data_IF_361599399030
#
_entry.id   IF_361599399030
#
_cell.length_a   1.000
_cell.length_b   1.000
_cell.length_c   1.000
_cell.angle_alpha   90.00
_cell.angle_beta   90.00
_cell.angle_gamma   90.00
#
_symmetry.space_group_name_H-M   'P 1'
#
loop_
_entity.id
_entity.type
_entity.pdbx_description
1 polymer ?
#
# COMPACT_ATOMS: atom_id res chain seq x y z
N UNK A 1 56.33 24.97 17.21
CA UNK A 1 55.08 23.30 17.45
C UNK A 1 53.93 24.52 17.05
N UNK A 2 53.52 23.61 15.65
CA UNK A 2 52.46 24.40 15.16
C UNK A 2 51.09 23.05 15.39
N UNK A 3 50.22 23.52 15.92
CA UNK A 3 49.08 22.57 16.11
C UNK A 3 48.37 22.61 14.70
N UNK A 4 48.17 21.37 14.08
CA UNK A 4 46.97 21.80 13.15
C UNK A 4 45.50 20.84 13.49
N UNK A 5 44.78 21.77 13.60
CA UNK A 5 43.16 21.82 14.18
C UNK A 5 42.51 21.29 13.02
N UNK A 6 42.47 19.74 13.04
CA UNK A 6 41.49 19.12 12.22
C UNK A 6 40.26 18.89 12.07
N UNK A 7 39.20 20.10 11.84
CA UNK A 7 37.95 20.20 11.96
C UNK A 7 37.27 19.43 10.79
N UNK A 8 36.83 17.97 11.37
CA UNK A 8 36.10 17.05 11.07
C UNK A 8 34.85 18.02 10.47
N UNK A 9 34.24 18.15 9.28
CA UNK A 9 32.93 18.18 8.55
C UNK A 9 31.87 17.80 8.86
N UNK A 10 31.21 16.85 9.82
CA UNK A 10 30.17 16.37 9.67
C UNK A 10 29.29 16.55 8.68
N UNK A 11 29.37 16.30 7.72
CA UNK A 11 27.97 16.63 6.53
C UNK A 11 26.62 15.49 7.51
N UNK A 12 25.78 16.03 7.88
CA UNK A 12 24.17 16.06 7.97
C UNK A 12 23.82 15.99 6.63
N UNK A 13 23.68 14.77 6.17
CA UNK A 13 22.51 14.34 4.74
C UNK A 13 21.31 14.86 5.35
N UNK A 14 20.67 16.07 5.07
CA UNK A 14 19.35 16.31 5.52
C UNK A 14 18.48 15.37 4.59
N UNK A 15 17.86 14.77 5.41
CA UNK A 15 16.49 13.81 4.61
C UNK A 15 15.65 14.86 3.70
N UNK A 16 15.73 14.57 2.49
CA UNK A 16 14.42 14.84 2.04
C UNK A 16 13.03 14.93 2.23
N UNK A 17 12.25 15.49 2.30
CA UNK A 17 10.76 14.94 2.82
C UNK A 17 10.44 14.32 1.32
N UNK A 18 9.56 13.53 1.73
CA UNK A 18 8.68 12.92 0.70
C UNK A 18 7.95 13.42 -0.24
N UNK A 19 7.78 13.18 -1.37
CA UNK A 19 7.04 13.61 -2.77
C UNK A 19 6.03 13.29 -2.72
N UNK A 20 4.93 13.91 -3.24
CA UNK A 20 3.74 12.73 -4.13
C UNK A 20 4.00 11.77 -4.78
N UNK A 21 4.93 12.23 -5.47
CA UNK A 21 5.47 11.62 -6.71
C UNK A 21 6.63 10.06 -6.31
N UNK A 22 7.10 9.94 -5.29
CA UNK A 22 7.46 8.56 -3.99
C UNK A 22 6.45 7.95 -3.87
N UNK A 23 5.53 8.32 -3.38
CA UNK A 23 3.85 7.93 -3.00
C UNK A 23 3.28 7.24 -3.94
N UNK A 24 3.14 7.58 -5.24
CA UNK A 24 2.38 7.32 -6.49
C UNK A 24 3.35 6.29 -7.01
N UNK A 25 4.51 5.80 -6.77
CA UNK A 25 5.68 4.54 -7.33
C UNK A 25 5.09 3.57 -6.21
N UNK A 26 5.17 3.95 -4.82
CA UNK A 26 4.94 3.21 -3.40
C UNK A 26 3.11 2.17 -3.94
N UNK A 27 2.35 3.27 -4.02
CA UNK A 27 1.18 2.34 -4.17
C UNK A 27 1.30 2.01 -5.79
N UNK A 28 1.56 2.12 -6.86
CA UNK A 28 1.89 1.27 -8.11
C UNK A 28 2.93 -0.14 -7.52
N UNK A 29 3.92 -0.07 -6.91
CA UNK A 29 4.45 -1.30 -6.67
C UNK A 29 3.01 -2.40 -5.79
N UNK A 30 2.90 -1.79 -4.76
CA UNK A 30 1.88 -2.26 -3.77
C UNK A 30 0.85 -2.77 -4.79
N UNK A 31 0.01 -2.32 -5.58
CA UNK A 31 -1.29 -2.55 -5.98
C UNK A 31 -0.64 -3.49 -7.25
N UNK A 32 0.78 -3.33 -7.53
CA UNK A 32 1.47 -4.55 -8.54
C UNK A 32 1.63 -5.56 -8.45
N UNK A 33 1.73 -5.79 -7.08
CA UNK A 33 2.23 -6.91 -6.02
C UNK A 33 0.62 -7.89 -5.93
N UNK A 34 -0.18 -6.80 -5.39
CA UNK A 34 -1.34 -7.20 -5.23
C UNK A 34 -1.96 -8.05 -6.56
N UNK A 35 -1.95 -7.44 -8.19
CA UNK A 35 -2.37 -7.82 -9.10
C UNK A 35 -1.45 -9.29 -9.44
N UNK A 36 -0.08 -9.38 -9.37
CA UNK A 36 0.91 -10.69 -9.72
C UNK A 36 0.04 -11.98 -8.43
N UNK A 37 -0.16 -11.60 -7.96
CA UNK A 37 -0.99 -12.19 -6.85
C UNK A 37 0.08 -12.71 -5.83
N UNK A 38 1.19 -11.67 -5.89
CA UNK A 38 2.49 -12.08 -4.65
C UNK A 38 2.54 -11.35 -3.46
N UNK A 39 1.64 -12.07 -2.68
CA UNK A 39 0.95 -11.87 -1.60
C UNK A 39 1.83 -11.80 -0.48
N UNK A 40 3.06 -12.14 -0.30
CA UNK A 40 4.37 -11.64 0.17
C UNK A 40 4.44 -11.04 0.44
N UNK A 41 4.74 -10.38 -0.88
CA UNK A 41 5.32 -8.87 -1.65
C UNK A 41 4.12 -8.01 -1.00
N UNK A 42 3.15 -8.44 -1.47
CA UNK A 42 1.64 -7.41 -1.29
C UNK A 42 1.75 -7.13 -0.08
N UNK A 43 1.74 -8.17 1.28
CA UNK A 43 1.67 -7.84 2.73
C UNK A 43 3.12 -7.37 3.33
N UNK A 44 3.90 -7.52 2.66
CA UNK A 44 5.31 -6.74 3.62
C UNK A 44 5.24 -5.02 3.28
N UNK A 45 4.03 -4.69 2.80
CA UNK A 45 4.10 -3.19 2.58
C UNK A 45 2.90 -3.06 4.64
N UNK A 46 2.16 -3.86 4.77
CA UNK A 46 1.73 -3.32 5.77
C UNK A 46 2.20 -3.38 6.83
N UNK A 47 1.96 -2.48 7.84
CA UNK A 47 2.44 -2.47 9.13
C UNK A 47 1.73 -3.15 10.32
N UNK A 48 2.40 -4.45 11.13
CA UNK A 48 1.56 -5.06 11.90
C UNK A 48 0.65 -4.69 12.33
N UNK A 49 0.55 -3.27 12.66
CA UNK A 49 -1.06 -2.60 13.39
C UNK A 49 -1.63 -1.93 12.39
N UNK A 50 -1.79 -2.62 11.04
CA UNK A 50 -2.29 -1.69 10.15
C UNK A 50 -4.46 -2.24 10.50
N UNK A 51 -5.17 -0.72 10.40
CA UNK A 51 -6.53 -1.21 10.41
C UNK A 51 -7.16 -1.27 9.19
N UNK A 52 -7.93 -1.70 8.80
CA UNK A 52 -8.80 -1.76 7.42
C UNK A 52 -10.30 -1.60 7.83
N UNK A 53 -10.77 -1.08 6.88
CA UNK A 53 -12.19 -0.85 7.04
C UNK A 53 -13.04 -0.76 5.83
N UNK A 54 -13.43 -1.93 5.47
CA UNK A 54 -14.26 -2.63 4.14
C UNK A 54 -15.77 -2.33 4.32
N UNK A 55 -16.79 -2.52 3.79
CA UNK A 55 -18.47 -2.62 3.63
C UNK A 55 -18.48 -3.52 4.36
N UNK A 56 -18.01 -4.84 5.20
CA UNK A 56 -18.62 -5.43 5.92
C UNK A 56 -17.74 -4.90 7.21
N UNK A 57 -17.34 -4.05 7.14
CA UNK A 57 -16.90 -3.04 8.81
C UNK A 57 -15.49 -3.12 8.83
N UNK A 58 -15.11 -3.26 9.93
CA UNK A 58 -13.55 -3.47 10.51
C UNK A 58 -13.19 -5.00 10.12
N UNK A 59 -11.53 -4.77 9.33
CA UNK A 59 -11.11 -6.35 9.02
C UNK A 59 -10.08 -6.41 9.83
N UNK A 60 -9.42 -7.67 10.50
CA UNK A 60 -8.03 -7.42 10.94
C UNK A 60 -7.12 -7.84 9.77
N UNK A 61 -6.16 -7.61 9.82
CA UNK A 61 -4.85 -7.84 8.72
C UNK A 61 -4.66 -9.61 8.85
N UNK A 62 -4.99 -10.47 9.99
CA UNK A 62 -4.42 -11.28 10.04
C UNK A 62 -5.89 -12.44 8.80
N UNK A 63 -6.92 -11.97 9.25
CA UNK A 63 -8.22 -12.57 8.59
C UNK A 63 -8.51 -12.16 7.18
N UNK A 64 -7.64 -10.67 6.70
CA UNK A 64 -7.49 -10.43 5.42
C UNK A 64 -6.29 -11.32 4.56
N UNK A 65 -5.61 -11.99 5.64
CA UNK A 65 -4.13 -12.50 4.75
C UNK A 65 -4.82 -14.00 4.51
N UNK A 66 -5.20 -14.70 5.76
CA UNK A 66 -5.79 -15.40 5.73
C UNK A 66 -6.76 -15.58 4.41
N UNK A 67 -7.56 -14.92 4.10
CA UNK A 67 -8.68 -14.96 3.16
C UNK A 67 -8.04 -15.22 2.03
N UNK A 68 -7.14 -14.33 1.66
CA UNK A 68 -6.43 -14.09 0.55
C UNK A 68 -5.35 -15.35 0.12
N UNK A 69 -4.64 -15.95 1.14
CA UNK A 69 -4.03 -16.98 0.61
C UNK A 69 -4.63 -18.34 0.92
N UNK A 70 -6.27 -18.31 1.48
CA UNK A 70 -6.74 -19.63 1.35
C UNK A 70 -7.73 -19.39 -0.04
N UNK A 71 -7.82 -18.59 -0.77
CA UNK A 71 -8.57 -18.32 -2.60
C UNK A 71 -7.18 -18.53 -3.52
N UNK A 72 -6.30 -17.49 -3.13
CA UNK A 72 -4.61 -18.18 -4.32
C UNK A 72 -4.62 -19.68 -4.09
N UNK A 73 -4.63 -20.48 -2.87
CA UNK A 73 -4.17 -22.13 -2.63
C UNK A 73 -5.55 -22.87 -3.30
N UNK A 74 -7.05 -22.03 -3.23
CA UNK A 74 -7.61 -22.41 -3.79
C UNK A 74 -8.21 -22.66 -5.41
N UNK A 75 -6.90 -22.07 -6.24
CA UNK A 75 -7.14 -21.41 -7.30
C UNK A 75 -7.39 -20.51 -7.65
N UNK A 76 -8.01 -19.50 -6.75
CA UNK A 76 -9.02 -18.16 -7.19
C UNK A 76 -7.28 -17.05 -7.54
N UNK A 77 -7.78 -15.99 -7.43
CA UNK A 77 -6.76 -14.92 -7.52
C UNK A 77 -7.49 -13.70 -8.23
N UNK A 78 -6.53 -12.49 -8.36
CA UNK A 78 -6.32 -11.18 -9.26
C UNK A 78 -6.27 -11.89 -10.37
N UNK A 79 -7.04 -11.22 -11.62
CA UNK A 79 -6.83 -11.70 -12.68
C UNK A 79 -6.52 -10.28 -13.53
N UNK A 80 -6.89 -8.97 -13.09
CA UNK A 80 -6.53 -7.82 -13.34
C UNK A 80 -6.98 -6.57 -12.44
N UNK A 81 -6.15 -5.98 -12.29
CA UNK A 81 -6.32 -4.02 -11.27
C UNK A 81 -5.99 -3.20 -12.01
N UNK A 82 -6.77 -2.48 -12.07
CA UNK A 82 -6.33 -0.68 -12.79
C UNK A 82 -6.62 -0.12 -11.97
N UNK A 83 -5.58 1.31 -11.70
CA UNK A 83 -5.78 2.23 -10.89
C UNK A 83 -6.25 3.50 -12.04
N UNK A 84 -7.25 4.21 -11.25
CA UNK A 84 -7.57 5.68 -12.21
C UNK A 84 -7.60 6.72 -10.86
N UNK A 85 -7.60 7.86 -11.12
CA UNK A 85 -7.49 9.33 -10.67
C UNK A 85 -7.01 9.36 -9.16
N UNK A 86 -5.78 8.98 -8.98
CA UNK A 86 -5.00 9.14 -7.96
C UNK A 86 -4.98 10.65 -7.64
N UNK A 87 -4.93 10.18 -6.18
CA UNK A 87 -4.74 11.89 -5.44
C UNK A 87 -3.57 11.54 -4.29
N UNK A 88 -2.66 12.20 -4.13
CA UNK A 88 -1.68 11.77 -3.44
C UNK A 88 -1.32 13.29 -2.21
N UNK A 89 -1.89 13.20 -0.49
CA UNK A 89 -1.30 14.24 -0.21
C UNK A 89 -0.15 14.13 0.90
N UNK A 90 0.60 14.78 1.03
CA UNK A 90 2.24 14.52 1.86
C UNK A 90 1.93 15.04 3.20
N UNK A 91 2.02 15.04 4.44
CA UNK A 91 2.66 15.75 4.77
C UNK A 91 3.52 16.80 5.61
N UNK A 92 3.97 18.01 5.87
CA UNK A 92 4.66 18.82 5.76
C UNK A 92 5.72 18.44 6.42
N UNK A 93 5.90 17.25 6.81
CA UNK A 93 6.94 16.62 8.12
C UNK A 93 7.65 15.74 7.07
N UNK A 94 7.11 14.89 5.77
CA UNK A 94 7.42 14.44 4.79
C UNK A 94 7.64 12.54 5.59
N UNK A 95 6.53 12.38 6.54
CA UNK A 95 6.58 11.55 7.07
C UNK A 95 5.35 10.40 7.64
N UNK A 96 3.95 11.09 6.55
CA UNK A 96 2.78 10.17 6.37
C UNK A 96 2.37 10.84 5.09
N UNK A 97 1.42 9.96 4.76
CA UNK A 97 0.61 10.23 3.53
C UNK A 97 -0.51 9.77 3.12
N UNK A 98 -1.25 10.58 2.37
CA UNK A 98 -2.58 9.88 2.13
C UNK A 98 -2.95 9.54 0.52
N UNK A 99 -3.14 8.07 0.00
CA UNK A 99 -3.70 8.34 -1.55
C UNK A 99 -5.15 8.39 -1.44
N UNK A 100 -5.32 8.64 -2.22
CA UNK A 100 -6.80 8.11 -2.60
C UNK A 100 -7.00 8.00 -4.27
N UNK A 101 -7.95 6.54 -4.75
CA UNK A 101 -8.14 6.25 -5.94
C UNK A 101 -8.83 5.12 -6.44
N UNK A 102 -9.22 5.16 -7.36
CA UNK A 102 -10.26 4.15 -7.91
C UNK A 102 -9.52 3.19 -8.26
N UNK A 103 -10.25 2.24 -7.98
CA UNK A 103 -9.79 0.59 -8.39
C UNK A 103 -11.21 -0.14 -9.10
N UNK A 104 -10.60 -0.73 -10.49
CA UNK A 104 -11.03 -1.67 -11.34
C UNK A 104 -10.61 -3.08 -10.95
N UNK A 105 -11.06 -3.80 -10.75
CA UNK A 105 -10.91 -5.34 -10.22
C UNK A 105 -11.54 -6.05 -10.38
N UNK A 106 -10.37 -7.11 -11.21
CA UNK A 106 -11.13 -8.74 -12.04
C UNK A 106 -10.49 -9.73 -10.82
N UNK A 107 -11.53 -10.36 -10.35
CA UNK A 107 -10.99 -11.25 -9.30
C UNK A 107 -11.96 -12.58 -9.65
N UNK A 108 -10.97 -14.08 -9.60
CA UNK A 108 -11.83 -15.14 -9.96
C UNK A 108 -11.45 -15.78 -8.68
N UNK A 109 -12.48 -16.40 -8.21
CA UNK A 109 -13.11 -17.65 -7.29
C UNK A 109 -12.45 -18.56 -7.44
N UNK A 110 -12.29 -19.50 -6.31
CA UNK A 110 -11.86 -20.78 -6.28
C UNK A 110 -12.77 -21.89 -7.12
N UNK A 111 -13.73 -21.42 -7.23
CA UNK A 111 -14.65 -21.85 -8.39
C UNK A 111 -14.88 -21.81 -9.49
N UNK A 112 -13.84 -20.85 -10.01
CA UNK A 112 -13.41 -19.85 -11.62
C UNK A 112 -14.35 -19.31 -11.69
N UNK A 113 -15.71 -18.62 -10.77
CA UNK A 113 -16.23 -18.12 -11.05
C UNK A 113 -15.38 -16.14 -10.90
N UNK A 114 -15.40 -15.49 -12.05
CA UNK A 114 -14.72 -14.08 -11.71
C UNK A 114 -16.00 -12.90 -11.08
N UNK A 115 -15.62 -12.07 -10.41
CA UNK A 115 -16.21 -11.22 -10.02
C UNK A 115 -15.31 -10.13 -10.84
N UNK A 116 -16.20 -9.14 -10.87
CA UNK A 116 -15.69 -7.55 -11.40
C UNK A 116 -16.39 -6.20 -10.15
N UNK A 117 -15.24 -5.90 -9.90
CA UNK A 117 -15.73 -4.80 -8.72
C UNK A 117 -15.03 -3.46 -9.53
N UNK A 118 -15.90 -2.55 -9.21
CA UNK A 118 -15.32 -1.01 -8.53
C UNK A 118 -15.26 -0.30 -7.52
N UNK A 119 -14.04 0.19 -6.90
CA UNK A 119 -13.86 0.58 -5.54
C UNK A 119 -13.38 1.96 -5.74
N UNK A 120 -13.26 2.51 -4.43
CA UNK A 120 -13.10 3.66 -3.60
C UNK A 120 -11.97 3.57 -2.99
N UNK A 121 -10.88 3.98 -2.60
CA UNK A 121 -9.80 3.09 -1.94
C UNK A 121 -9.16 4.38 -0.99
N UNK A 122 -9.10 4.60 -0.03
CA UNK A 122 -8.24 5.21 0.83
C UNK A 122 -7.44 4.57 1.28
N UNK A 123 -5.59 5.19 1.22
CA UNK A 123 -4.36 4.00 1.54
C UNK A 123 -3.88 5.59 2.46
N UNK A 124 -3.50 5.02 4.03
CA UNK A 124 -2.47 6.00 4.86
C UNK A 124 -1.19 5.48 5.30
N UNK A 125 -0.10 6.17 4.64
CA UNK A 125 1.21 5.36 4.85
C UNK A 125 1.60 6.32 5.85
N UNK A 126 2.59 5.77 6.86
CA UNK A 126 3.74 6.48 7.51
C UNK A 126 5.04 6.09 7.57
N UNK A 127 5.73 7.08 7.51
CA UNK A 127 7.20 6.31 7.65
C UNK A 127 7.79 6.00 8.58
N UNK A 128 7.82 4.55 9.10
CA UNK A 128 8.26 4.53 10.29
C UNK A 128 9.86 3.76 10.21
N UNK A 129 10.53 3.94 10.64
CA UNK A 129 12.41 3.85 10.46
C UNK A 129 12.80 3.71 9.57
N UNK A 130 12.60 4.76 8.82
CA UNK A 130 12.86 5.07 7.40
C UNK A 130 11.98 4.22 6.06
N UNK A 131 11.18 3.57 6.71
CA UNK A 131 10.18 2.72 5.52
C UNK A 131 8.99 3.22 5.89
N UNK A 132 8.55 3.41 4.66
CA UNK A 132 7.24 3.57 4.24
C UNK A 132 6.23 2.23 4.69
N UNK A 133 5.01 2.22 5.43
CA UNK A 133 4.09 1.14 5.42
C UNK A 133 2.62 1.76 5.84
N UNK A 134 2.24 0.54 5.15
CA UNK A 134 0.38 1.25 5.03
C UNK A 134 -0.03 0.49 6.02
N UNK A 135 -0.68 1.62 7.00
CA UNK A 135 -1.39 1.44 8.17
C UNK A 135 -2.58 1.80 8.22
N UNK A 136 -3.44 2.33 7.42
CA UNK A 136 -4.62 2.15 6.97
C UNK A 136 -5.22 2.36 5.98
N UNK A 137 -6.43 1.31 5.52
CA UNK A 137 -7.04 0.64 3.97
C UNK A 137 -8.36 1.04 4.72
N UNK A 138 -8.88 1.61 3.95
CA UNK A 138 -10.44 2.29 3.56
C UNK A 138 -10.75 1.69 2.26
N UNK A 139 -11.49 0.51 1.86
CA UNK A 139 -11.78 -0.29 0.81
C UNK A 139 -13.45 -0.26 0.54
N UNK A 140 -14.26 0.46 -0.03
CA UNK A 140 -15.46 0.44 -0.68
C UNK A 140 -15.47 -0.19 -1.81
N UNK A 141 -16.52 -0.96 -2.29
CA UNK A 141 -16.36 -1.46 -3.75
C UNK A 141 -18.45 -1.55 -4.23
N UNK A 142 -18.06 -1.80 -5.09
CA UNK A 142 -19.82 -1.88 -5.66
C UNK A 142 -19.37 -3.25 -7.03
N UNK A 143 -20.39 -3.88 -6.88
CA UNK A 143 -19.96 -4.88 -8.41
C UNK A 143 -20.29 -4.36 -9.48
N UNK A 144 -19.68 -4.49 -10.55
CA UNK A 144 -19.45 -3.77 -11.80
C UNK A 144 -20.08 -4.62 -12.81
N UNK A 145 -20.77 -4.16 -13.66
CA UNK A 145 -20.88 -4.43 -14.84
C UNK A 145 -20.42 -5.35 -15.71
#
# INVERSE_FOLDING_TARGET
>A
MIAVALSLLLSTTAVQPATASEIEKLEAAFNGAYERNQLDEYFSYYADDATMWFESGRVTLADYKKDWYALIKGGGGVEKNTLSDMRVQVSPGGDSAIATYVVDVLTRQADGKKTKEKAWETDVWFKRDGKWKLVHVHYNSKEAP
#
